data_IF_175939031803
#
_entry.id   IF_175939031803
#
_cell.length_a   1.000
_cell.length_b   1.000
_cell.length_c   1.000
_cell.angle_alpha   90.00
_cell.angle_beta   90.00
_cell.angle_gamma   90.00
#
_symmetry.space_group_name_H-M   'P 1'
#
loop_
_entity.id
_entity.type
_entity.pdbx_description
1 polymer ?
#
# COMPACT_ATOMS: atom_id res chain seq x y z
N UNK A 1 15.03 -13.27 6.89
CA UNK A 1 13.25 -12.63 6.53
C UNK A 1 12.95 -12.10 5.57
N UNK A 2 11.88 -12.76 4.14
CA UNK A 2 11.81 -12.11 3.38
C UNK A 2 10.45 -11.35 3.52
N UNK A 3 10.53 -10.16 4.09
CA UNK A 3 8.77 -9.74 3.91
C UNK A 3 8.60 -8.54 2.93
N UNK A 4 7.67 -9.53 2.48
CA UNK A 4 6.70 -9.07 0.82
C UNK A 4 6.40 -7.75 0.80
N UNK A 5 6.60 -6.45 0.20
CA UNK A 5 5.63 -5.27 0.35
C UNK A 5 4.82 -5.91 -0.31
N UNK A 6 3.69 -5.21 -0.42
CA UNK A 6 2.45 -4.69 -0.93
C UNK A 6 1.02 -3.99 -0.25
N UNK A 7 1.05 -2.81 -1.22
CA UNK A 7 0.60 -1.40 -1.06
C UNK A 7 -1.19 -1.50 -0.97
N UNK A 8 -2.20 -0.94 0.34
CA UNK A 8 -3.40 -0.72 0.28
C UNK A 8 -4.45 -0.08 -0.80
N UNK A 9 -4.08 -0.30 -2.34
CA UNK A 9 -5.19 -0.24 -2.47
C UNK A 9 -5.33 -1.79 -3.59
N UNK A 10 -4.48 -2.82 -3.23
CA UNK A 10 -4.44 -3.92 -4.13
C UNK A 10 -3.17 -5.16 -2.89
N UNK A 11 -3.10 -4.23 -1.36
CA UNK A 11 -2.27 -5.46 -0.97
C UNK A 11 -2.41 -5.20 0.63
N UNK A 12 -1.85 -5.81 1.53
CA UNK A 12 -1.97 -5.75 2.72
C UNK A 12 -0.52 -6.87 3.06
N UNK A 13 -0.07 -6.32 3.76
CA UNK A 13 1.48 -6.98 4.74
C UNK A 13 0.92 -7.49 5.67
N UNK A 14 1.22 -8.89 5.78
CA UNK A 14 0.49 -9.82 6.81
C UNK A 14 1.52 -10.67 7.19
N UNK A 15 1.69 -10.10 8.78
CA UNK A 15 3.11 -10.62 9.22
C UNK A 15 3.03 -12.04 9.85
N UNK A 16 1.99 -12.74 9.24
CA UNK A 16 2.21 -13.87 10.12
C UNK A 16 1.08 -14.85 8.84
N UNK A 17 1.41 -15.87 8.61
CA UNK A 17 0.94 -17.55 7.82
C UNK A 17 -0.36 -17.43 6.74
N UNK A 18 0.27 -16.24 5.99
CA UNK A 18 -1.46 -15.80 5.15
C UNK A 18 -2.04 -16.55 4.83
N UNK A 19 -1.78 -17.79 3.83
CA UNK A 19 -3.18 -18.54 3.58
C UNK A 19 -4.05 -19.38 4.19
N UNK A 20 -3.45 -19.45 5.39
CA UNK A 20 -4.38 -20.42 6.30
C UNK A 20 -5.06 -19.66 6.92
N UNK A 21 -4.89 -17.65 6.76
CA UNK A 21 -5.81 -16.86 7.60
C UNK A 21 -6.20 -16.17 6.92
N UNK A 22 -7.14 -16.45 5.80
CA UNK A 22 -7.99 -15.85 4.60
C UNK A 22 -9.13 -16.70 4.86
N UNK A 23 -10.54 -16.06 4.27
CA UNK A 23 -11.56 -16.85 4.63
C UNK A 23 -11.76 -18.04 3.76
N UNK A 24 -12.01 -19.22 4.11
CA UNK A 24 -12.65 -20.27 3.19
C UNK A 24 -12.94 -19.61 1.67
N UNK A 25 -13.66 -18.64 1.38
CA UNK A 25 -14.47 -18.19 0.51
C UNK A 25 -13.34 -17.65 -0.50
N UNK A 26 -12.52 -17.39 -0.21
CA UNK A 26 -11.34 -16.31 -0.47
C UNK A 26 -9.93 -17.28 -1.19
N UNK A 27 -9.62 -18.31 -0.41
CA UNK A 27 -8.93 -19.90 -0.53
C UNK A 27 -9.15 -20.72 -1.58
N UNK A 28 -10.67 -20.83 -1.61
CA UNK A 28 -11.59 -22.37 -2.00
C UNK A 28 -10.84 -22.24 -3.27
N UNK A 29 -10.48 -21.29 -4.18
CA UNK A 29 -10.51 -21.16 -5.58
C UNK A 29 -8.95 -21.14 -5.87
N UNK A 30 -7.96 -20.99 -5.28
CA UNK A 30 -6.44 -20.49 -5.17
C UNK A 30 -6.05 -21.47 -5.24
N UNK A 31 -5.00 -21.51 -6.21
CA UNK A 31 -4.13 -23.09 -6.80
C UNK A 31 -3.01 -22.44 -5.50
N UNK A 32 -2.30 -24.17 -5.07
CA UNK A 32 -1.51 -23.56 -4.25
C UNK A 32 -0.46 -23.29 -4.80
N UNK A 33 0.45 -21.96 -4.71
CA UNK A 33 1.72 -21.83 -5.73
C UNK A 33 1.35 -20.41 -6.44
N UNK A 34 0.15 -19.90 -6.24
CA UNK A 34 -0.06 -18.73 -6.53
C UNK A 34 0.18 -17.31 -6.14
N UNK A 35 0.75 -17.64 -4.66
CA UNK A 35 1.12 -16.50 -3.75
C UNK A 35 2.46 -16.95 -3.81
N UNK A 36 3.04 -16.61 -5.10
CA UNK A 36 4.30 -15.95 -5.34
C UNK A 36 4.73 -14.32 -5.29
N UNK A 37 6.06 -14.40 -5.09
CA UNK A 37 6.37 -12.56 -5.10
C UNK A 37 6.12 -11.89 -6.00
N UNK A 38 5.23 -11.15 -5.60
CA UNK A 38 4.69 -9.96 -6.86
C UNK A 38 5.33 -8.76 -6.21
N UNK A 39 6.57 -8.40 -6.73
CA UNK A 39 7.01 -7.92 -6.53
C UNK A 39 7.83 -7.13 -8.17
N UNK A 40 8.07 -8.02 -8.77
CA UNK A 40 7.86 -7.67 -10.38
C UNK A 40 7.35 -8.76 -11.04
N UNK A 41 6.51 -7.72 -12.23
CA UNK A 41 6.27 -8.45 -13.69
C UNK A 41 4.91 -8.34 -13.60
N UNK A 42 4.49 -7.56 -14.43
CA UNK A 42 3.54 -7.80 -15.64
C UNK A 42 1.92 -7.80 -15.85
N UNK A 43 0.98 -7.26 -16.27
CA UNK A 43 -0.03 -7.22 -16.83
C UNK A 43 -0.50 -8.51 -16.75
N UNK A 44 -1.67 -8.94 -15.44
CA UNK A 44 -2.09 -10.67 -15.50
C UNK A 44 -3.71 -9.71 -15.83
N UNK A 45 -4.18 -10.02 -17.16
CA UNK A 45 -5.67 -10.33 -17.29
C UNK A 45 -6.44 -12.04 -16.44
N UNK A 46 -6.85 -11.40 -15.29
CA UNK A 46 -7.60 -12.58 -14.69
C UNK A 46 -8.49 -12.65 -15.34
N UNK A 47 -8.67 -13.91 -16.11
CA UNK A 47 -9.98 -14.20 -16.70
C UNK A 47 -10.88 -15.23 -15.61
N UNK A 48 -11.78 -14.77 -14.65
CA UNK A 48 -12.24 -15.89 -13.87
C UNK A 48 -13.29 -16.06 -14.28
N UNK A 49 -13.52 -17.24 -14.94
CA UNK A 49 -14.97 -17.53 -15.43
C UNK A 49 -16.01 -17.88 -14.09
N UNK A 50 -16.49 -17.36 -14.44
CA UNK A 50 -17.90 -17.18 -12.65
C UNK A 50 -19.36 -18.25 -13.27
N UNK A 51 -19.57 -19.05 -11.68
CA UNK A 51 -20.83 -19.87 -11.85
C UNK A 51 -20.85 -19.31 -10.74
N UNK A 52 -22.63 -19.25 -10.57
CA UNK A 52 -23.19 -18.14 -9.94
C UNK A 52 -23.62 -19.04 -8.62
N UNK A 53 -23.79 -18.73 -7.16
CA UNK A 53 -24.71 -18.95 -6.24
C UNK A 53 -24.86 -18.24 -5.35
N UNK A 54 -25.92 -18.24 -5.05
CA UNK A 54 -26.24 -16.96 -4.18
C UNK A 54 -25.58 -16.95 -2.36
N UNK A 55 -25.34 -16.13 -2.17
CA UNK A 55 -25.33 -15.56 -0.01
C UNK A 55 -24.83 -14.91 0.11
N UNK A 56 -24.46 -14.27 0.61
CA UNK A 56 -23.47 -13.49 1.24
C UNK A 56 -22.03 -13.44 1.59
N UNK A 57 -21.40 -13.22 0.48
CA UNK A 57 -20.04 -14.37 0.46
C UNK A 57 -19.32 -12.89 -0.55
N UNK A 58 -17.97 -12.71 0.59
CA UNK A 58 -17.10 -11.78 -0.81
C UNK A 58 -16.93 -12.30 -1.90
N UNK A 59 -17.17 -11.91 -2.75
CA UNK A 59 -16.72 -12.24 -4.25
C UNK A 59 -14.90 -12.60 -4.19
N UNK A 60 -14.15 -13.61 -5.06
CA UNK A 60 -13.06 -13.76 -5.13
C UNK A 60 -12.43 -12.77 -5.67
N UNK A 61 -12.88 -11.86 -6.36
CA UNK A 61 -12.08 -10.70 -6.64
C UNK A 61 -11.67 -9.24 -4.96
N UNK A 62 -12.53 -9.91 -4.80
CA UNK A 62 -12.71 -8.43 -3.51
C UNK A 62 -11.40 -9.18 -2.45
N UNK A 63 -11.42 -10.50 -2.35
CA UNK A 63 -10.04 -11.03 -1.61
C UNK A 63 -8.99 -10.13 -1.88
N UNK A 64 -8.82 -9.51 -3.24
CA UNK A 64 -7.48 -8.24 -3.51
C UNK A 64 -7.65 -7.36 -3.04
N UNK A 65 -8.32 -6.78 -2.07
CA UNK A 65 -9.11 -5.61 -1.23
C UNK A 65 -9.33 -5.49 0.08
N UNK A 66 -7.65 -4.98 0.27
CA UNK A 66 -7.92 -4.62 1.84
C UNK A 66 -8.84 -4.39 2.48
N UNK A 67 -9.90 -3.53 2.25
CA UNK A 67 -10.81 -2.90 2.78
C UNK A 67 -12.34 -3.65 3.08
N UNK A 68 -12.10 -4.92 2.23
CA UNK A 68 -13.25 -5.58 2.79
C UNK A 68 -12.88 -7.11 3.46
N UNK A 69 -11.46 -7.45 3.19
CA UNK A 69 -10.48 -8.53 3.86
C UNK A 69 -10.17 -8.25 5.25
N UNK A 70 -9.65 -7.03 5.46
CA UNK A 70 -9.05 -7.03 6.63
C UNK A 70 -9.59 -6.60 8.22
N UNK A 71 -10.98 -6.23 7.84
CA UNK A 71 -11.99 -6.57 9.47
C UNK A 71 -11.64 -8.40 9.77
N UNK A 72 -11.82 -9.10 9.07
CA UNK A 72 -12.23 -10.36 8.80
C UNK A 72 -11.17 -11.50 9.09
N UNK A 73 -9.69 -10.50 9.29
CA UNK A 73 -8.58 -11.22 10.03
C UNK A 73 -8.56 -11.35 11.37
N UNK A 74 -8.19 -12.61 11.16
CA UNK A 74 -8.20 -12.79 13.20
C UNK A 74 -6.51 -12.59 13.53
N UNK A 75 -6.13 -12.74 13.02
CA UNK A 75 -4.76 -12.64 13.31
C UNK A 75 -4.19 -11.04 13.68
N UNK A 76 -3.05 -10.78 14.30
CA UNK A 76 -2.71 -9.70 14.85
C UNK A 76 -2.53 -9.43 13.05
N UNK A 77 -3.15 -7.85 13.02
CA UNK A 77 -1.73 -6.99 11.62
C UNK A 77 -1.26 -5.83 11.81
N UNK A 78 -0.08 -5.62 11.12
CA UNK A 78 0.21 -4.41 11.02
C UNK A 78 0.36 -3.89 9.95
N UNK A 79 -0.49 -2.56 9.65
CA UNK A 79 -0.92 -2.16 8.15
C UNK A 79 0.50 -0.73 8.49
N UNK A 80 1.74 -1.02 6.95
CA UNK A 80 1.97 0.00 6.17
C UNK A 80 2.04 0.36 4.97
N UNK A 81 1.55 1.64 4.68
CA UNK A 81 1.66 2.39 3.73
C UNK A 81 1.70 3.55 3.59
N UNK A 82 2.27 4.47 1.74
CA UNK A 82 2.64 5.37 1.84
C UNK A 82 0.86 6.00 1.72
N UNK A 83 0.99 7.23 2.14
CA UNK A 83 -0.73 7.80 2.29
C UNK A 83 -0.57 8.53 0.84
N UNK A 84 0.54 8.69 -0.20
CA UNK A 84 0.84 8.92 -1.83
C UNK A 84 2.01 7.81 -2.13
N UNK A 85 0.96 6.30 -2.03
CA UNK A 85 1.93 5.54 -2.97
C UNK A 85 2.39 5.51 -3.84
N UNK A 86 3.73 5.91 -4.49
CA UNK A 86 3.82 6.51 -5.76
C UNK A 86 3.94 5.31 -7.19
N UNK A 87 3.73 4.05 -6.57
CA UNK A 87 2.92 2.95 -7.51
C UNK A 87 1.12 3.12 -7.75
N UNK A 88 0.70 3.40 -6.65
CA UNK A 88 -0.47 3.43 -6.57
C UNK A 88 -1.45 4.65 -7.65
N UNK A 89 -0.64 5.55 -7.46
CA UNK A 89 -0.74 7.04 -8.36
C UNK A 89 -0.44 7.06 -9.75
N UNK A 90 0.85 6.28 -10.05
CA UNK A 90 1.21 5.79 -11.61
C UNK A 90 0.13 5.15 -12.07
N UNK A 91 -0.49 3.98 -12.01
CA UNK A 91 -1.14 2.68 -12.16
C UNK A 91 -2.77 3.11 -12.06
N UNK A 92 -2.95 3.62 -11.16
CA UNK A 92 -3.93 3.73 -10.40
C UNK A 92 -4.63 5.07 -10.87
N UNK A 93 -4.44 6.17 -10.35
CA UNK A 93 -4.91 7.56 -10.12
C UNK A 93 -4.77 7.81 -11.63
N UNK A 94 -3.82 8.15 -11.94
CA UNK A 94 -3.07 8.69 -13.17
C UNK A 94 -2.46 7.59 -14.30
N UNK A 95 -3.17 6.48 -14.54
CA UNK A 95 -3.03 5.85 -15.44
C UNK A 95 -2.59 6.49 -17.13
N UNK A 96 -1.69 5.79 -17.89
CA UNK A 96 -1.70 6.86 -19.28
C UNK A 96 -3.08 6.97 -19.87
N UNK A 97 -4.17 6.01 -19.58
CA UNK A 97 -5.38 5.87 -20.54
C UNK A 97 -6.48 6.87 -19.74
N UNK A 98 -5.91 7.53 -18.33
CA UNK A 98 -6.88 8.44 -17.86
C UNK A 98 -5.92 9.77 -17.67
N UNK A 99 -4.45 9.70 -18.36
CA UNK A 99 -4.44 11.17 -18.54
C UNK A 99 -3.66 10.77 -19.94
N UNK A 100 -4.41 10.75 -20.92
CA UNK A 100 -3.74 10.74 -22.50
C UNK A 100 -2.67 11.80 -22.95
N UNK A 101 -2.55 13.08 -22.47
CA UNK A 101 -1.99 14.31 -22.72
C UNK A 101 -1.06 14.39 -21.84
N UNK A 102 -0.98 13.57 -21.09
CA UNK A 102 0.65 13.47 -19.87
C UNK A 102 0.50 14.78 -19.08
N UNK A 103 -0.50 14.80 -18.80
CA UNK A 103 -0.46 16.41 -18.03
C UNK A 103 0.33 16.09 -16.31
N UNK A 104 0.04 14.45 -16.13
CA UNK A 104 0.54 13.84 -14.74
C UNK A 104 1.99 13.49 -15.02
N UNK A 105 2.51 13.83 -16.07
CA UNK A 105 4.15 12.75 -16.46
C UNK A 105 5.32 13.48 -15.59
N UNK A 106 5.02 14.45 -15.30
CA UNK A 106 6.15 15.11 -14.41
C UNK A 106 5.77 15.00 -13.00
N UNK A 107 4.76 15.26 -13.19
CA UNK A 107 4.29 14.42 -11.76
C UNK A 107 4.52 13.56 -11.02
N UNK A 108 4.49 12.28 -11.95
CA UNK A 108 4.55 10.73 -11.55
C UNK A 108 6.35 10.67 -11.30
N UNK A 109 6.63 11.41 -12.55
CA UNK A 109 8.02 10.97 -11.84
C UNK A 109 8.90 11.78 -11.13
N UNK A 110 8.46 13.01 -10.52
CA UNK A 110 8.43 13.68 -8.90
C UNK A 110 7.43 14.48 -8.61
N UNK A 111 7.15 13.88 -7.22
CA UNK A 111 6.07 14.76 -6.67
C UNK A 111 6.13 16.09 -6.33
N UNK A 112 7.28 16.90 -6.57
CA UNK A 112 7.32 18.05 -6.52
C UNK A 112 7.28 18.82 -7.59
N UNK A 113 6.93 18.29 -8.78
CA UNK A 113 6.61 18.79 -10.17
C UNK A 113 5.33 18.78 -9.98
N UNK A 114 4.39 18.74 -9.42
CA UNK A 114 3.16 18.59 -9.38
C UNK A 114 2.62 19.68 -9.52
N UNK A 115 1.45 20.16 -10.25
CA UNK A 115 0.52 21.35 -9.64
C UNK A 115 -0.15 21.01 -8.58
N UNK A 116 -0.49 22.38 -7.95
CA UNK A 116 -1.33 22.45 -6.91
C UNK A 116 -2.74 21.89 -7.23
N UNK A 117 -3.22 21.76 -8.34
CA UNK A 117 -4.97 20.81 -9.01
C UNK A 117 -4.29 19.44 -8.83
N UNK A 118 -3.53 19.08 -8.89
CA UNK A 118 -2.99 17.60 -8.82
C UNK A 118 -2.59 17.23 -7.32
N UNK A 119 -2.28 17.95 -7.17
CA UNK A 119 -1.59 17.57 -5.24
C UNK A 119 -2.80 17.21 -4.86
N UNK A 120 -3.97 18.57 -5.14
CA UNK A 120 -5.29 18.35 -4.51
C UNK A 120 -6.19 17.08 -4.68
N UNK A 121 -5.87 16.55 -6.02
CA UNK A 121 -6.59 15.05 -6.60
C UNK A 121 -5.96 14.04 -5.64
N UNK A 122 -4.43 14.08 -5.38
CA UNK A 122 -3.42 13.09 -4.97
C UNK A 122 -4.60 13.60 -2.95
N UNK A 123 -4.94 14.63 -2.19
CA UNK A 123 -5.15 14.48 -1.05
C UNK A 123 -6.46 13.88 -1.45
N UNK A 124 -7.05 14.26 -2.15
CA UNK A 124 -8.80 13.55 -2.16
C UNK A 124 -8.74 12.08 -2.19
N UNK A 125 -7.67 11.35 -2.91
CA UNK A 125 -7.23 10.23 -2.99
C UNK A 125 -6.78 9.20 -1.96
N UNK A 126 -6.18 9.82 -0.81
CA UNK A 126 -5.58 9.89 0.35
C UNK A 126 -6.66 9.66 1.63
N UNK A 127 -7.69 10.94 1.33
CA UNK A 127 -8.36 10.58 1.96
C UNK A 127 -9.60 9.90 1.60
N UNK A 128 -9.83 9.27 0.57
CA UNK A 128 -10.63 7.72 0.41
C UNK A 128 -9.82 6.49 1.00
N UNK A 129 -8.75 6.24 1.17
CA UNK A 129 -7.79 5.86 1.27
C UNK A 129 -7.91 5.56 2.89
N UNK A 130 -8.28 7.03 3.89
CA UNK A 130 -7.83 7.21 5.05
C UNK A 130 -9.63 6.39 5.63
N UNK A 131 -10.73 6.79 4.61
CA UNK A 131 -11.74 6.15 4.77
C UNK A 131 -12.12 4.79 5.00
N UNK A 132 -11.11 4.31 4.24
CA UNK A 132 -11.10 2.85 4.07
C UNK A 132 -10.17 2.19 5.81
N UNK A 133 -9.53 2.71 5.96
CA UNK A 133 -8.94 2.49 6.98
C UNK A 133 -9.68 2.93 8.20
N UNK A 134 -10.13 3.65 8.56
CA UNK A 134 -10.83 4.36 9.69
C UNK A 134 -12.68 2.68 9.48
N UNK A 135 -12.80 2.30 8.40
CA UNK A 135 -13.90 1.39 7.98
C UNK A 135 -13.08 -0.03 8.97
N UNK A 136 -12.11 -0.15 9.06
CA UNK A 136 -11.32 -1.49 9.83
C UNK A 136 -12.03 -1.62 11.47
N UNK A 137 -12.06 0.12 12.08
CA UNK A 137 -12.21 -0.25 13.23
C UNK A 137 -11.24 -0.07 13.91
N UNK A 138 -11.56 0.04 15.32
CA UNK A 138 -10.15 0.24 16.40
C UNK A 138 -10.11 -1.03 17.01
N UNK A 139 -8.78 -1.67 16.93
CA UNK A 139 -8.26 -2.89 17.53
C UNK A 139 -7.16 -2.90 18.03
N UNK A 140 -6.95 -3.11 19.23
CA UNK A 140 -5.93 -3.55 20.13
C UNK A 140 -4.48 -4.05 19.46
N UNK A 141 -4.99 -5.27 19.02
CA UNK A 141 -3.77 -6.03 18.16
C UNK A 141 -3.40 -5.31 16.79
N UNK A 142 -4.04 -4.40 16.24
CA UNK A 142 -3.71 -3.79 15.27
C UNK A 142 -2.15 -2.30 15.19
N UNK A 143 -1.42 -2.60 14.58
CA UNK A 143 -0.30 -1.82 13.69
C UNK A 143 -0.85 -1.17 12.86
N UNK A 144 -0.37 -0.01 12.88
CA UNK A 144 -0.40 1.27 11.43
C UNK A 144 0.15 2.30 11.63
N UNK A 145 1.13 1.86 10.79
CA UNK A 145 2.69 3.23 9.53
C UNK A 145 2.29 3.88 8.62
N UNK A 146 1.00 4.92 8.46
CA UNK A 146 0.77 5.21 7.13
C UNK A 146 1.39 6.41 7.49
N UNK A 147 2.46 6.94 6.46
CA UNK A 147 3.52 8.33 6.67
C UNK A 147 2.93 8.92 5.13
N UNK A 148 3.38 10.24 4.95
CA UNK A 148 3.33 10.86 4.20
C UNK A 148 3.95 11.38 2.78
N UNK A 149 4.47 9.72 2.45
CA UNK A 149 6.06 10.43 1.90
C UNK A 149 5.23 9.85 0.24
N UNK A 150 5.87 10.19 -0.60
CA UNK A 150 5.65 9.77 -2.26
C UNK A 150 6.47 8.52 -2.47
N UNK A 151 6.25 7.33 -2.14
CA UNK A 151 7.08 6.41 -1.41
C UNK A 151 6.32 5.09 -2.08
N UNK A 152 7.12 3.87 -2.61
CA UNK A 152 6.47 2.67 -2.78
C UNK A 152 7.59 1.29 -2.32
N UNK A 153 7.06 0.11 -1.88
CA UNK A 153 8.26 -1.03 -1.05
C UNK A 153 8.47 -0.43 0.09
N UNK A 154 8.02 0.09 0.85
CA UNK A 154 9.02 0.81 1.92
C UNK A 154 9.50 -0.26 3.06
N UNK A 155 8.97 -1.49 3.07
CA UNK A 155 9.77 -2.51 3.86
C UNK A 155 10.74 -3.62 3.06
N UNK A 156 11.00 -3.32 2.21
CA UNK A 156 12.12 -3.99 0.67
C UNK A 156 13.60 -3.14 0.83
N UNK A 157 12.94 -2.00 0.99
CA UNK A 157 14.15 -0.79 0.78
C UNK A 157 14.70 -0.63 2.49
N UNK A 158 16.42 -0.63 2.63
CA UNK A 158 16.54 0.07 4.38
C UNK A 158 16.45 1.61 4.25
N UNK A 159 16.96 2.17 3.07
CA UNK A 159 16.91 3.85 3.06
C UNK A 159 15.27 4.29 3.52
N UNK A 160 14.37 3.22 3.70
CA UNK A 160 13.07 3.56 3.88
C UNK A 160 12.51 2.59 5.25
N UNK A 161 12.76 1.26 5.52
CA UNK A 161 12.93 0.90 6.80
C UNK A 161 13.17 1.19 7.95
N UNK A 162 14.68 1.29 7.89
CA UNK A 162 15.46 1.26 9.45
C UNK A 162 16.72 1.58 9.78
N UNK A 163 17.36 2.24 7.79
CA UNK A 163 18.55 3.54 7.95
C UNK A 163 18.35 4.88 8.62
N UNK A 164 20.02 5.32 8.79
CA UNK A 164 20.02 6.57 10.04
C UNK A 164 18.91 7.44 9.35
N UNK A 165 18.84 7.54 8.00
CA UNK A 165 17.94 8.96 7.54
C UNK A 165 16.88 8.39 7.33
N UNK A 166 16.30 7.52 7.37
CA UNK A 166 14.71 7.14 7.00
C UNK A 166 13.78 7.49 7.84
N UNK A 167 12.42 7.67 6.82
CA UNK A 167 11.67 8.69 7.06
C UNK A 167 10.99 7.93 8.70
N UNK A 168 10.36 8.86 9.09
CA UNK A 168 10.27 9.19 10.82
C UNK A 168 8.42 9.99 10.31
N UNK A 169 7.64 8.61 11.10
CA UNK A 169 6.19 9.03 11.32
C UNK A 169 6.72 8.72 13.48
N UNK A 170 5.72 10.66 13.79
CA UNK A 170 5.96 10.32 15.50
C UNK A 170 7.58 9.99 16.01
N UNK A 171 8.49 10.51 15.50
CA UNK A 171 10.14 9.97 15.69
C UNK A 171 10.04 8.89 15.88
N UNK A 172 9.40 7.83 15.13
CA UNK A 172 10.35 6.60 15.02
C UNK A 172 9.63 6.14 13.23
N UNK A 173 11.19 5.41 13.08
CA UNK A 173 11.16 4.21 11.60
C UNK A 173 10.40 3.63 11.47
N UNK A 174 9.84 3.17 10.24
CA UNK A 174 8.94 1.92 10.33
C UNK A 174 9.25 0.43 11.00
N UNK A 175 10.89 0.07 10.77
CA UNK A 175 11.21 -1.11 11.47
C UNK A 175 11.47 -1.06 13.21
N UNK A 176 11.57 -0.19 13.30
CA UNK A 176 11.58 0.17 14.69
C UNK A 176 9.71 0.11 15.38
N UNK A 177 9.20 0.95 14.61
CA UNK A 177 7.37 0.58 14.99
C UNK A 177 6.79 -0.96 14.77
N UNK A 178 7.39 -1.47 13.45
CA UNK A 178 6.77 -2.95 13.51
C UNK A 178 7.40 -3.97 14.39
N UNK A 179 9.07 -3.49 14.62
CA UNK A 179 9.71 -4.51 15.87
C UNK A 179 8.95 -4.13 17.38
N UNK A 180 8.40 -3.11 17.53
CA UNK A 180 7.89 -2.64 19.17
C UNK A 180 6.84 -3.31 19.44
N UNK A 181 5.77 -3.40 18.09
CA UNK A 181 4.53 -3.80 17.75
C UNK A 181 4.22 -5.31 18.23
N UNK A 182 5.81 -5.86 17.32
CA UNK A 182 5.78 -7.33 16.95
C UNK A 182 6.05 -8.37 18.55
N UNK A 183 7.19 -7.88 19.00
CA UNK A 183 7.50 -8.14 20.70
C UNK A 183 6.39 -7.62 21.34
N UNK A 184 5.02 -7.01 21.40
CA UNK A 184 4.55 -6.23 22.40
C UNK A 184 5.02 -5.39 23.28
N UNK A 185 6.02 -4.82 22.52
CA UNK A 185 6.73 -3.47 23.36
C UNK A 185 6.12 -2.62 23.61
N UNK A 186 5.37 -1.76 22.86
CA UNK A 186 5.15 -0.58 22.20
C UNK A 186 4.00 -1.03 21.66
N UNK A 187 2.02 -0.83 21.33
CA UNK A 187 1.91 -0.20 20.47
C UNK A 187 1.93 0.64 19.66
N UNK A 188 2.01 0.64 18.13
CA UNK A 188 2.05 1.56 17.05
C UNK A 188 0.99 1.92 16.58
N UNK A 189 -0.08 2.87 16.22
CA UNK A 189 -1.34 2.86 15.27
C UNK A 189 -0.88 4.80 14.92
N UNK A 190 -0.71 5.27 14.18
CA UNK A 190 -0.55 6.54 13.54
C UNK A 190 -0.67 6.29 12.09
N UNK A 191 -1.22 7.69 11.56
CA UNK A 191 -1.26 8.65 10.10
C UNK A 191 -0.52 10.10 10.24
N UNK A 192 0.11 10.35 9.40
CA UNK A 192 0.84 11.01 9.24
C UNK A 192 -0.48 12.59 8.73
N UNK A 193 0.64 13.58 8.77
CA UNK A 193 -0.01 14.62 8.13
C UNK A 193 -0.29 14.50 6.98
N UNK A 194 -1.19 15.71 6.10
CA UNK A 194 -1.20 15.77 4.22
C UNK A 194 0.00 15.85 4.13
N UNK A 195 0.57 15.51 2.66
CA UNK A 195 1.43 16.17 2.00
C UNK A 195 1.20 17.47 1.74
N UNK A 196 2.63 18.19 1.88
CA UNK A 196 4.06 17.92 2.37
C UNK A 196 4.40 18.18 3.48
N UNK A 197 3.89 17.44 4.95
CA UNK A 197 4.41 18.43 5.71
C UNK A 197 5.64 17.50 6.33
N UNK A 198 5.68 16.11 6.06
CA UNK A 198 6.74 15.28 6.68
C UNK A 198 8.40 15.77 6.14
N UNK A 199 9.29 16.69 6.57
CA UNK A 199 10.39 17.10 5.59
C UNK A 199 11.36 15.64 5.89
N UNK A 200 11.36 14.54 6.52
CA UNK A 200 12.16 12.87 6.49
C UNK A 200 11.53 12.43 5.35
N UNK A 201 10.67 12.81 4.97
CA UNK A 201 10.33 11.57 3.81
C UNK A 201 11.58 11.61 2.39
N UNK A 202 12.04 10.54 1.71
CA UNK A 202 13.04 10.16 0.66
C UNK A 202 11.84 9.70 -0.36
N UNK A 203 11.25 10.83 -1.07
CA UNK A 203 10.26 10.83 -2.23
C UNK A 203 11.07 10.13 -2.86
N UNK A 204 10.05 8.90 -4.11
CA UNK A 204 10.88 8.63 -5.03
C UNK A 204 11.16 9.68 -6.21
N UNK A 205 11.78 9.51 -6.75
CA UNK A 205 12.12 9.81 -7.83
C UNK A 205 12.67 8.79 -9.11
N UNK A 206 11.68 8.79 -10.52
CA UNK A 206 11.84 8.30 -11.21
C UNK A 206 12.59 8.14 -12.37
N UNK A 207 13.56 8.20 -13.06
CA UNK A 207 14.13 8.38 -14.49
C UNK A 207 12.90 8.55 -15.61
N UNK A 208 13.32 9.71 -16.09
CA UNK A 208 12.52 9.90 -17.52
C UNK A 208 12.82 9.32 -18.17
N UNK A 209 11.90 8.64 -19.06
CA UNK A 209 12.12 7.53 -20.04
C UNK A 209 12.16 8.10 -21.14
N UNK A 210 12.05 9.36 -21.29
CA UNK A 210 12.16 9.86 -22.76
C UNK A 210 13.73 10.92 -22.60
N UNK A 211 14.33 10.93 -21.69
CA UNK A 211 15.62 11.48 -21.20
C UNK A 211 16.34 11.03 -22.37
N UNK A 212 17.49 11.51 -22.89
CA UNK A 212 18.66 11.03 -23.73
C UNK A 212 19.81 10.33 -22.82
N UNK A 213 19.72 9.00 -22.94
CA UNK A 213 20.81 8.37 -22.38
C UNK A 213 22.42 8.95 -22.84
N UNK A 214 22.76 9.52 -22.13
CA UNK A 214 24.00 10.17 -22.51
C UNK A 214 25.31 8.73 -21.97
#
# INVERSE_FOLDING_TARGET
MHCQCISLTHSLTFLKGSAKNLLPSCTSRMKPGLVSAFCFLTSFTLHCNFQYSDQYSIHISQCFFPQYIAQQIRTPLFIINAAYDSWQIRNILAPGIADPHGHWESCKLDIKNCLPSQIKVMQDFRLQFLVALLRLGKSASRGMFIDSCFAHCQTEMQELWFMQDSPLLNKTKIGKAVGDWFYDRNPFQKIDCAYPCNPTCHNRVYDDPHAPHS
#
